data_IF_887095384873
#
_entry.id   IF_887095384873
#
_cell.length_a   1.000
_cell.length_b   1.000
_cell.length_c   1.000
_cell.angle_alpha   90.00
_cell.angle_beta   90.00
_cell.angle_gamma   90.00
#
_symmetry.space_group_name_H-M   'P 1'
#
loop_
_entity.id
_entity.type
_entity.pdbx_description
1 polymer ?
#
# COMPACT_ATOMS: atom_id res chain seq x y z
N UNK A 1 20.11 -9.38 -6.64
CA UNK A 1 20.53 -8.19 -5.75
C UNK A 1 18.72 -7.35 -5.39
N UNK A 2 19.47 -6.55 -4.07
CA UNK A 2 18.17 -5.94 -3.36
C UNK A 2 18.33 -4.62 -3.67
N UNK A 3 17.25 -3.86 -3.60
CA UNK A 3 17.37 -2.02 -3.59
C UNK A 3 16.50 -1.53 -2.40
N UNK A 4 17.09 -0.65 -2.02
CA UNK A 4 16.38 0.17 -0.74
C UNK A 4 15.52 1.24 -1.48
N UNK A 5 14.13 1.01 -1.07
CA UNK A 5 13.48 2.40 -1.27
C UNK A 5 12.79 2.98 -0.19
N UNK A 6 13.09 4.11 0.56
CA UNK A 6 12.38 5.23 1.60
C UNK A 6 10.90 5.44 1.37
N UNK A 7 9.91 4.74 1.31
CA UNK A 7 8.70 5.19 1.24
C UNK A 7 8.11 5.98 2.21
N UNK A 8 6.87 7.18 1.64
CA UNK A 8 5.97 7.52 2.43
C UNK A 8 4.95 7.63 1.93
N UNK A 9 3.53 6.60 3.00
CA UNK A 9 2.58 7.08 2.40
C UNK A 9 1.89 8.14 3.46
N UNK A 10 1.60 9.36 2.83
CA UNK A 10 1.03 10.80 2.98
C UNK A 10 -1.02 10.61 3.20
N UNK A 11 -1.37 10.49 4.23
CA UNK A 11 -2.45 10.53 3.63
C UNK A 11 -3.68 11.61 3.50
N UNK A 12 -4.46 11.49 2.47
CA UNK A 12 -5.27 12.56 1.58
C UNK A 12 -6.04 12.99 2.58
N UNK A 13 -6.91 11.57 2.64
CA UNK A 13 -8.13 11.52 3.49
C UNK A 13 -7.48 10.32 5.17
N UNK A 14 -8.42 11.15 6.37
CA UNK A 14 -7.68 10.33 7.27
C UNK A 14 -8.18 8.74 6.92
N UNK A 15 -7.46 7.70 7.90
CA UNK A 15 -7.80 6.44 7.36
C UNK A 15 -7.56 5.73 9.34
N UNK A 16 -8.16 4.53 9.23
CA UNK A 16 -8.33 3.53 10.03
C UNK A 16 -7.75 2.05 9.83
N UNK A 17 -6.97 1.90 10.80
CA UNK A 17 -6.83 0.26 11.15
C UNK A 17 -7.36 -0.27 12.09
N UNK A 18 -8.37 -1.13 12.08
CA UNK A 18 -9.42 -1.41 13.27
C UNK A 18 -8.69 -2.44 13.57
N UNK A 19 -8.85 -2.26 15.12
CA UNK A 19 -8.32 -3.88 16.20
C UNK A 19 -9.79 -4.23 16.22
N UNK A 20 -8.87 -6.05 16.77
CA UNK A 20 -10.02 -7.01 16.35
C UNK A 20 -11.07 -6.38 18.02
N UNK A 21 -12.25 -6.12 17.71
CA UNK A 21 -13.45 -5.95 18.52
C UNK A 21 -13.38 -6.49 19.77
N UNK A 22 -13.06 -5.94 21.12
CA UNK A 22 -13.35 -6.55 22.25
C UNK A 22 -13.33 -5.18 23.25
N UNK A 23 -14.50 -4.15 22.84
CA UNK A 23 -14.61 -2.95 23.57
C UNK A 23 -16.08 -3.25 23.55
N UNK A 24 -17.12 -2.96 25.18
CA UNK A 24 -18.37 -2.59 25.32
C UNK A 24 -18.76 -1.22 24.66
N UNK A 25 -18.07 -0.07 24.49
CA UNK A 25 -18.23 1.25 23.18
C UNK A 25 -19.36 0.74 22.24
N UNK A 26 -20.03 1.27 21.53
CA UNK A 26 -20.43 1.83 20.28
C UNK A 26 -19.58 2.25 19.70
N UNK A 27 -18.27 1.98 18.96
CA UNK A 27 -17.31 2.68 18.58
C UNK A 27 -16.24 1.66 18.04
N UNK A 28 -15.64 2.46 17.04
CA UNK A 28 -14.61 1.46 16.23
C UNK A 28 -13.40 2.03 16.30
N UNK A 29 -12.74 1.43 17.50
CA UNK A 29 -11.40 1.98 18.03
C UNK A 29 -10.08 1.44 16.75
N UNK A 30 -8.85 2.49 17.09
CA UNK A 30 -7.79 1.99 16.22
C UNK A 30 -7.20 1.30 16.79
N UNK A 31 -6.33 0.18 15.83
CA UNK A 31 -5.40 -0.54 16.36
C UNK A 31 -4.35 0.00 17.54
N UNK A 32 -3.93 -1.04 18.79
CA UNK A 32 -3.45 -1.14 19.96
C UNK A 32 -2.22 -1.58 19.54
N UNK A 33 -0.72 -1.72 20.20
CA UNK A 33 0.25 -2.57 20.19
C UNK A 33 -0.09 -3.37 21.25
N UNK A 34 0.55 -5.15 20.88
CA UNK A 34 0.26 -6.06 22.06
C UNK A 34 0.79 -5.30 23.24
N UNK A 35 2.22 -4.74 23.52
CA UNK A 35 3.07 -4.60 24.02
C UNK A 35 2.79 -3.33 24.71
N UNK A 36 2.00 -2.12 24.10
CA UNK A 36 2.37 -1.09 24.21
C UNK A 36 1.01 -0.27 23.87
N UNK A 37 0.46 0.78 25.18
CA UNK A 37 -0.92 1.09 25.22
C UNK A 37 -0.99 2.29 23.98
N UNK A 38 0.03 2.42 23.19
CA UNK A 38 0.10 3.71 22.02
C UNK A 38 -0.35 2.57 21.00
N UNK A 39 -1.24 3.20 19.63
CA UNK A 39 -1.84 3.22 18.44
C UNK A 39 -0.53 3.11 17.40
N UNK A 40 -0.91 2.11 16.47
CA UNK A 40 0.18 1.35 15.85
C UNK A 40 -0.20 1.47 14.35
N UNK A 41 0.94 1.18 13.67
CA UNK A 41 0.34 0.76 12.19
C UNK A 41 1.24 -0.42 12.22
N UNK A 42 0.27 -1.72 11.98
CA UNK A 42 0.86 -3.06 11.68
C UNK A 42 2.16 -3.12 10.73
N UNK A 43 2.87 -4.02 9.97
CA UNK A 43 3.79 -3.99 8.88
C UNK A 43 2.92 -4.95 8.12
N UNK A 44 1.87 -5.61 8.64
CA UNK A 44 1.21 -6.92 7.74
C UNK A 44 0.63 -5.78 7.02
N UNK A 45 -0.38 -4.69 7.78
CA UNK A 45 -1.40 -3.93 7.00
C UNK A 45 -0.65 -3.36 5.86
N UNK A 46 0.76 -2.69 5.89
CA UNK A 46 1.28 -2.09 4.95
C UNK A 46 1.49 -3.03 4.03
N UNK A 47 1.79 -3.83 4.32
CA UNK A 47 2.25 -5.40 3.07
C UNK A 47 1.34 -5.63 2.73
N UNK A 48 0.03 -5.90 3.18
CA UNK A 48 -1.52 -6.23 2.34
C UNK A 48 -1.95 -5.21 1.59
N UNK A 49 -1.98 -3.58 2.44
CA UNK A 49 -2.08 -2.53 1.19
C UNK A 49 -1.08 -2.41 -0.05
N UNK A 50 -0.18 -2.69 0.01
CA UNK A 50 0.46 -2.66 -1.00
C UNK A 50 0.25 -3.74 -1.92
N UNK A 51 0.33 -5.13 -1.56
CA UNK A 51 -0.24 -6.41 -2.57
C UNK A 51 -1.38 -6.23 -3.45
N UNK A 52 -2.52 -5.72 -2.00
CA UNK A 52 -3.80 -4.99 -2.86
C UNK A 52 -3.95 -3.93 -3.78
N UNK A 53 -2.96 -3.22 -3.75
CA UNK A 53 -2.56 -1.83 -4.44
C UNK A 53 -2.18 -2.14 -5.77
N UNK A 54 -1.17 -3.04 -5.66
CA UNK A 54 -0.29 -3.80 -7.03
C UNK A 54 -1.08 -4.87 -8.00
N UNK A 55 -2.26 -5.40 -6.86
CA UNK A 55 -3.14 -6.03 -7.92
C UNK A 55 -4.11 -5.36 -8.51
N UNK A 56 -4.70 -3.85 -7.88
CA UNK A 56 -5.75 -3.18 -8.55
C UNK A 56 -4.90 -2.37 -9.29
N UNK A 57 -3.28 -2.38 -10.00
CA UNK A 57 -2.99 -1.59 -11.01
C UNK A 57 -2.90 -2.64 -11.73
N UNK A 58 -2.12 -3.69 -11.50
CA UNK A 58 -1.90 -4.87 -12.45
C UNK A 58 -3.45 -5.14 -13.56
N UNK A 59 -4.82 -5.16 -12.89
CA UNK A 59 -6.02 -5.27 -12.92
C UNK A 59 -6.08 -4.56 -14.35
N UNK A 60 -5.99 -3.09 -13.61
CA UNK A 60 -6.02 -2.07 -14.12
C UNK A 60 -5.32 -1.97 -16.24
N UNK A 61 -4.64 -3.05 -16.01
CA UNK A 61 -3.23 -2.70 -16.89
C UNK A 61 -3.66 -4.24 -18.10
N UNK A 62 -5.15 -4.68 -17.40
CA UNK A 62 -5.68 -5.70 -18.00
C UNK A 62 -4.88 -7.20 -18.15
N UNK A 63 -4.03 -7.36 -16.95
CA UNK A 63 -3.18 -8.45 -16.55
C UNK A 63 -4.51 -9.75 -15.94
N UNK A 64 -4.21 -10.94 -16.61
CA UNK A 64 -5.02 -12.58 -15.74
C UNK A 64 -4.55 -12.38 -14.53
N UNK A 65 -6.20 -12.78 -13.87
CA UNK A 65 -5.66 -12.95 -12.61
C UNK A 65 -4.31 -14.06 -11.99
N UNK A 66 -4.78 -15.11 -12.92
CA UNK A 66 -3.52 -15.86 -12.30
C UNK A 66 -2.35 -15.45 -12.11
N UNK A 67 -2.38 -14.87 -13.61
CA UNK A 67 -0.46 -14.25 -14.07
C UNK A 67 -0.23 -13.22 -12.28
N UNK A 68 -1.26 -12.56 -12.44
CA UNK A 68 -1.57 -11.40 -11.21
C UNK A 68 -1.00 -12.11 -9.79
N UNK A 69 -1.72 -13.23 -9.50
CA UNK A 69 -1.01 -13.78 -8.25
C UNK A 69 0.21 -14.58 -8.66
N UNK A 70 0.46 -14.97 -9.34
CA UNK A 70 1.94 -15.41 -9.23
C UNK A 70 2.68 -14.51 -9.04
N UNK A 71 2.59 -13.37 -9.66
CA UNK A 71 3.09 -12.18 -9.72
C UNK A 71 3.39 -11.54 -8.27
N UNK A 72 2.24 -11.62 -7.99
CA UNK A 72 2.06 -11.51 -6.44
C UNK A 72 2.61 -11.90 -5.17
N UNK A 73 2.62 -13.70 -5.38
CA UNK A 73 3.67 -14.18 -4.66
C UNK A 73 4.85 -14.63 -5.02
N UNK A 74 5.70 -13.79 -5.78
CA UNK A 74 6.69 -13.82 -6.22
C UNK A 74 7.60 -12.60 -5.71
N UNK A 75 6.66 -11.04 -5.71
CA UNK A 75 6.89 -10.41 -4.90
C UNK A 75 6.38 -10.18 -2.93
N UNK A 76 5.78 -10.50 -2.67
CA UNK A 76 5.13 -10.56 -1.40
C UNK A 76 5.20 -11.86 -0.50
N UNK A 77 5.77 -12.57 -1.26
CA UNK A 77 5.57 -13.82 -0.69
C UNK A 77 4.40 -14.74 -0.81
N UNK A 78 4.24 -15.88 -0.55
CA UNK A 78 2.99 -16.66 -0.15
C UNK A 78 3.16 -18.08 0.76
N UNK A 79 2.33 -18.87 0.86
CA UNK A 79 2.49 -19.72 1.61
C UNK A 79 3.36 -21.27 1.22
N UNK A 80 3.68 -21.21 -0.04
CA UNK A 80 4.49 -21.79 -0.82
C UNK A 80 6.16 -20.86 -1.19
N UNK A 81 6.29 -20.05 -1.07
CA UNK A 81 7.39 -19.18 -1.60
C UNK A 81 7.64 -18.00 -0.57
N UNK A 82 8.97 -17.41 -0.10
CA UNK A 82 9.19 -16.37 0.42
C UNK A 82 9.15 -15.27 -0.40
N UNK A 83 8.88 -14.35 -0.32
CA UNK A 83 8.66 -12.97 -1.09
C UNK A 83 9.88 -12.43 -1.73
N UNK A 84 10.26 -11.83 -2.60
CA UNK A 84 11.47 -11.03 -3.01
C UNK A 84 11.50 -9.62 -2.59
N UNK A 85 10.27 -9.23 -1.53
CA UNK A 85 10.48 -7.83 -1.09
C UNK A 85 10.38 -8.12 0.98
N UNK A 86 11.25 -7.12 0.98
CA UNK A 86 11.19 -6.63 2.88
C UNK A 86 10.55 -5.54 3.12
N UNK A 87 10.18 -5.17 3.93
CA UNK A 87 9.11 -4.14 4.67
C UNK A 87 10.25 -3.86 6.12
N UNK A 88 10.83 -3.03 6.08
CA UNK A 88 11.59 -2.59 7.61
C UNK A 88 10.49 -0.91 7.96
N UNK A 89 10.18 -1.62 8.98
CA UNK A 89 9.37 -0.65 9.64
C UNK A 89 9.70 -0.19 11.26
N UNK A 90 9.89 1.21 11.40
CA UNK A 90 9.80 1.52 13.24
C UNK A 90 8.08 1.80 12.70
N UNK A 91 7.63 1.17 14.17
CA UNK A 91 6.03 2.07 14.30
C UNK A 91 6.48 2.70 15.50
N UNK A 92 6.33 4.37 15.11
CA UNK A 92 6.04 5.75 15.36
C UNK A 92 4.86 4.92 16.01
N UNK A 93 4.26 5.88 17.16
CA UNK A 93 3.06 6.13 17.99
C UNK A 93 2.10 6.77 16.94
N UNK A 94 0.90 6.29 16.75
CA UNK A 94 0.30 6.64 15.90
C UNK A 94 -1.07 7.79 16.67
N UNK A 95 -0.99 9.11 16.09
CA UNK A 95 -2.22 10.10 16.58
C UNK A 95 -3.17 9.83 16.24
N UNK A 96 -4.07 9.47 16.72
CA UNK A 96 -5.68 9.28 16.85
C UNK A 96 -6.38 10.50 17.33
N UNK A 97 -7.58 10.56 16.06
CA UNK A 97 -8.46 11.42 16.57
C UNK A 97 -10.09 10.71 16.61
N UNK A 98 -11.00 11.36 16.94
CA UNK A 98 -12.20 10.90 17.05
C UNK A 98 -13.09 11.80 15.85
N UNK A 99 -13.60 10.63 15.18
CA UNK A 99 -14.40 11.00 14.49
C UNK A 99 -15.67 10.70 14.55
N UNK A 100 -16.95 11.72 14.51
CA UNK A 100 -18.29 11.12 14.81
C UNK A 100 -18.68 11.44 13.39
N UNK A 101 -19.35 10.01 12.96
CA UNK A 101 -19.72 10.10 11.61
C UNK A 101 -21.41 9.32 11.62
N UNK A 102 -21.76 10.06 11.30
CA UNK A 102 -23.69 9.09 10.87
C UNK A 102 -23.24 8.21 10.10
N UNK A 103 -22.53 7.07 10.27
CA UNK A 103 -22.00 5.67 9.35
C UNK A 103 -23.90 5.07 9.31
N UNK A 104 -24.54 4.99 10.29
CA UNK A 104 -25.85 4.59 10.64
C UNK A 104 -27.03 5.77 11.06
N UNK A 105 -27.76 5.35 10.57
CA UNK A 105 -29.40 5.78 10.88
C UNK A 105 -29.98 4.52 11.06
N UNK A 106 -30.45 4.11 12.53
CA UNK A 106 -31.46 3.63 12.47
C UNK A 106 -32.77 3.97 11.72
N UNK A 107 -33.37 3.36 11.09
CA UNK A 107 -34.75 4.12 10.65
C UNK A 107 -36.01 3.86 12.05
N UNK A 108 -35.43 3.17 12.84
CA UNK A 108 -36.36 2.88 13.64
C UNK A 108 -36.36 4.12 14.96
N UNK A 109 -35.39 4.67 15.23
CA UNK A 109 -35.02 5.44 16.40
C UNK A 109 -34.91 6.69 15.95
N UNK A 110 -35.75 7.51 16.58
CA UNK A 110 -35.74 9.37 16.39
C UNK A 110 -33.70 9.53 17.29
N UNK A 111 -33.76 9.01 17.59
CA UNK A 111 -31.92 9.17 18.91
C UNK A 111 -31.07 9.23 17.96
N UNK A 112 -30.68 10.38 16.75
CA UNK A 112 -29.46 9.80 15.78
C UNK A 112 -28.37 9.76 16.42
N UNK A 113 -27.75 8.43 17.22
CA UNK A 113 -26.27 8.36 17.95
C UNK A 113 -25.47 8.30 16.82
N UNK A 114 -24.76 8.77 16.22
CA UNK A 114 -23.67 8.42 15.02
C UNK A 114 -22.48 7.39 15.88
N UNK A 115 -21.44 6.46 14.98
CA UNK A 115 -20.73 5.86 15.39
C UNK A 115 -19.50 6.57 15.49
N UNK A 116 -18.97 6.92 17.34
CA UNK A 116 -17.73 7.34 17.08
C UNK A 116 -16.51 6.33 16.05
N UNK A 117 -15.62 6.72 15.62
CA UNK A 117 -14.73 6.21 15.28
C UNK A 117 -12.98 7.00 14.74
N UNK A 118 -12.15 6.28 15.29
CA UNK A 118 -10.79 6.88 15.66
C UNK A 118 -10.28 6.33 14.44
N UNK A 119 -9.46 7.49 13.88
CA UNK A 119 -8.94 7.70 12.89
C UNK A 119 -7.82 8.30 13.03
N UNK A 120 -6.47 8.51 11.91
CA UNK A 120 -5.47 8.35 12.06
C UNK A 120 -4.84 9.68 10.44
N UNK A 121 -4.16 10.68 10.94
CA UNK A 121 -3.83 11.25 9.77
C UNK A 121 -2.23 11.19 9.57
N UNK A 122 -1.49 10.39 10.55
CA UNK A 122 -0.26 10.05 10.83
C UNK A 122 0.31 9.37 9.52
N UNK A 123 1.45 9.99 8.51
CA UNK A 123 2.25 9.78 7.47
C UNK A 123 2.18 8.38 7.98
N UNK A 124 2.50 7.17 7.25
CA UNK A 124 3.14 5.71 7.20
C UNK A 124 4.74 5.80 6.57
N UNK A 125 5.39 5.87 7.05
CA UNK A 125 7.34 5.74 6.73
C UNK A 125 7.68 4.10 7.07
N UNK A 126 8.00 3.62 5.73
CA UNK A 126 8.81 2.62 5.63
C UNK A 126 9.95 2.56 4.95
N UNK A 127 10.85 1.31 4.61
CA UNK A 127 11.75 1.29 4.07
C UNK A 127 11.19 0.01 3.46
N UNK A 128 11.71 -0.23 2.04
CA UNK A 128 11.05 -1.31 0.93
C UNK A 128 12.71 -2.03 0.17
N UNK A 129 13.14 -3.28 0.83
CA UNK A 129 14.63 -4.04 0.35
C UNK A 129 13.68 -5.04 -0.88
N UNK A 130 14.05 -4.87 -2.27
CA UNK A 130 13.59 -5.11 -3.40
C UNK A 130 14.31 -5.33 -4.34
N UNK A 131 14.11 -6.90 -4.78
CA UNK A 131 14.85 -7.47 -5.71
C UNK A 131 14.28 -6.66 -6.97
N UNK A 132 15.56 -6.34 -7.93
CA UNK A 132 15.20 -5.56 -9.24
C UNK A 132 13.78 -6.22 -10.38
N UNK A 133 13.91 -7.36 -10.37
CA UNK A 133 12.97 -7.96 -11.17
C UNK A 133 11.74 -7.93 -10.95
N UNK A 134 11.53 -7.63 -9.55
CA UNK A 134 10.25 -7.65 -8.81
C UNK A 134 9.92 -6.26 -8.25
N UNK A 135 10.59 -5.62 -8.39
CA UNK A 135 10.58 -3.62 -8.98
C UNK A 135 9.53 -3.14 -9.14
N UNK A 136 9.29 -3.22 -10.86
CA UNK A 136 8.28 -2.53 -11.80
C UNK A 136 6.99 -3.09 -11.18
N UNK A 137 6.91 -4.03 -10.62
CA UNK A 137 5.06 -4.49 -10.37
C UNK A 137 4.95 -3.76 -8.60
N UNK A 138 5.70 -3.16 -7.73
CA UNK A 138 5.42 -2.06 -7.13
C UNK A 138 5.13 -0.53 -7.78
N UNK A 139 5.37 -0.39 -8.36
CA UNK A 139 5.29 0.91 -9.54
C UNK A 139 3.50 0.98 -9.55
N UNK A 140 2.92 -0.15 -10.16
CA UNK A 140 1.57 -0.68 -10.30
C UNK A 140 0.93 -0.34 -9.17
N UNK A 141 1.34 -0.71 -8.18
CA UNK A 141 0.98 -0.37 -6.59
C UNK A 141 0.93 1.03 -6.63
N UNK A 142 1.96 1.51 -6.66
CA UNK A 142 2.15 3.28 -6.28
C UNK A 142 1.24 4.01 -7.07
N UNK A 143 1.24 3.74 -8.08
CA UNK A 143 0.70 4.25 -9.25
C UNK A 143 -1.09 4.45 -9.00
N UNK A 144 -1.56 3.63 -8.15
CA UNK A 144 -2.78 2.66 -8.04
C UNK A 144 -3.04 3.70 -6.58
N UNK A 145 -2.31 3.50 -5.70
CA UNK A 145 -2.20 4.84 -4.66
C UNK A 145 -2.68 6.20 -4.88
N UNK A 146 -1.48 6.67 -5.77
CA UNK A 146 -1.39 8.02 -5.99
C UNK A 146 -3.10 8.18 -7.17
N UNK A 147 -3.61 7.34 -7.55
CA UNK A 147 -4.51 7.82 -8.49
C UNK A 147 -5.74 7.23 -7.70
N UNK A 148 -6.02 7.08 -6.64
CA UNK A 148 -6.93 6.89 -5.93
C UNK A 148 -7.52 5.32 -5.57
N UNK A 149 -7.25 4.69 -6.72
CA UNK A 149 -7.90 3.38 -6.89
C UNK A 149 -7.42 2.75 -5.80
N UNK A 150 -6.78 2.76 -4.99
CA UNK A 150 -6.07 1.61 -3.84
C UNK A 150 -6.02 2.77 -2.59
N UNK A 151 -7.20 2.23 -1.13
CA UNK A 151 -7.40 2.94 -0.15
C UNK A 151 -7.13 2.36 0.69
N UNK A 152 -6.01 2.67 1.89
CA UNK A 152 -5.76 2.12 3.19
C UNK A 152 -6.62 1.88 4.50
N UNK A 153 -6.10 0.57 4.87
CA UNK A 153 -7.48 0.54 6.10
C UNK A 153 -8.79 0.57 5.69
N UNK A 154 -9.81 0.76 6.93
CA UNK A 154 -11.25 0.07 6.87
C UNK A 154 -12.08 1.78 6.58
N UNK A 155 -13.28 1.26 5.91
CA UNK A 155 -14.48 2.58 5.48
C UNK A 155 -13.70 3.04 4.38
N UNK A 156 -13.83 1.89 3.31
CA UNK A 156 -13.09 2.43 2.38
C UNK A 156 -14.25 3.62 1.37
N UNK A 157 -15.90 2.83 1.32
CA UNK A 157 -16.53 3.14 1.09
C UNK A 157 -17.22 4.27 1.34
N UNK A 158 -16.88 5.02 2.02
CA UNK A 158 -16.99 6.33 3.12
C UNK A 158 -15.73 7.50 3.06
N UNK A 159 -15.40 7.20 1.95
CA UNK A 159 -14.24 8.54 1.81
C UNK A 159 -13.12 7.93 2.68
N UNK A 160 -12.64 7.55 2.89
CA UNK A 160 -11.62 7.26 3.75
C UNK A 160 -10.36 6.68 3.29
N UNK A 161 -9.03 6.39 3.86
CA UNK A 161 -8.01 5.81 3.27
C UNK A 161 -7.22 6.24 2.14
N UNK A 162 -7.83 7.59 1.44
CA UNK A 162 -7.11 8.14 0.39
C UNK A 162 -5.55 8.30 0.80
N UNK A 163 -4.47 7.49 0.10
CA UNK A 163 -3.33 8.21 0.37
C UNK A 163 -2.56 8.72 -1.23
N UNK A 164 -1.61 9.29 -0.74
CA UNK A 164 -0.48 9.57 -1.88
C UNK A 164 1.13 8.77 -1.56
N UNK A 165 1.95 8.46 -2.29
CA UNK A 165 2.74 7.79 -1.86
C UNK A 165 4.20 8.36 -2.46
N UNK A 166 5.25 9.12 -1.71
CA UNK A 166 6.44 9.92 -1.86
C UNK A 166 7.53 8.21 -1.62
N UNK A 167 8.26 7.94 -2.60
CA UNK A 167 9.04 7.42 -2.51
C UNK A 167 10.27 7.75 -3.32
N UNK A 168 11.68 7.16 -3.01
CA UNK A 168 12.78 7.38 -2.88
C UNK A 168 13.69 6.58 -3.00
N UNK A 169 14.70 6.65 -3.63
CA UNK A 169 15.40 5.44 -3.56
C UNK A 169 16.66 5.87 -2.61
N UNK A 170 16.84 5.02 -1.33
CA UNK A 170 17.24 5.03 -0.27
C UNK A 170 19.14 4.81 -0.38
N UNK A 171 19.78 5.06 0.62
CA UNK A 171 21.05 4.48 0.66
C UNK A 171 21.59 4.10 -0.08
N UNK A 172 22.57 4.27 -0.80
CA UNK A 172 23.99 3.31 -1.35
C UNK A 172 24.29 2.52 -0.42
N UNK A 173 24.12 1.15 -0.82
CA UNK A 173 24.76 0.20 -0.23
C UNK A 173 26.10 -0.35 -0.92
N UNK A 174 26.79 0.02 0.31
CA UNK A 174 28.51 -0.61 -0.19
C UNK A 174 28.85 -1.45 -1.32
N UNK A 175 27.87 -2.55 -1.53
CA UNK A 175 28.28 -3.54 -2.73
C UNK A 175 27.89 -3.20 -4.28
N UNK A 176 27.66 -1.96 -4.08
CA UNK A 176 26.80 -1.61 -5.55
C UNK A 176 27.75 -1.24 -6.92
N UNK A 177 27.68 -1.25 -7.75
CA UNK A 177 28.66 -0.72 -8.85
C UNK A 177 28.02 0.51 -9.07
N UNK A 178 28.43 1.39 -9.36
CA UNK A 178 27.88 3.18 -9.58
C UNK A 178 26.70 3.18 -10.48
N UNK A 179 26.96 2.20 -11.65
CA UNK A 179 26.44 2.06 -12.84
C UNK A 179 24.86 1.61 -13.15
N UNK A 180 24.52 0.10 -11.85
CA UNK A 180 23.43 -0.82 -11.70
C UNK A 180 22.45 0.57 -10.62
N UNK A 181 22.88 0.90 -9.66
CA UNK A 181 22.22 1.72 -9.21
C UNK A 181 21.87 3.22 -10.21
N UNK A 182 22.48 3.56 -10.69
CA UNK A 182 22.10 4.98 -11.84
C UNK A 182 20.76 4.26 -12.87
N UNK A 183 20.97 3.09 -13.21
CA UNK A 183 20.35 2.08 -14.08
C UNK A 183 18.89 2.34 -13.33
N UNK A 184 19.03 1.87 -12.03
CA UNK A 184 17.66 1.59 -11.12
C UNK A 184 17.17 2.94 -10.83
N UNK A 185 17.72 3.71 -10.21
CA UNK A 185 17.45 4.74 -10.23
C UNK A 185 16.51 5.90 -11.50
N UNK A 186 17.49 5.51 -12.76
CA UNK A 186 16.66 6.23 -13.95
C UNK A 186 15.25 5.42 -13.85
N UNK A 187 15.21 3.94 -14.02
CA UNK A 187 13.86 3.36 -14.09
C UNK A 187 13.03 3.94 -13.08
N UNK A 188 13.32 4.30 -11.57
CA UNK A 188 12.15 4.60 -10.67
C UNK A 188 11.84 6.19 -11.09
N UNK A 189 12.89 6.61 -11.23
CA UNK A 189 12.89 8.41 -11.69
C UNK A 189 11.71 8.67 -13.22
N UNK A 190 11.84 7.31 -14.02
CA UNK A 190 11.21 7.27 -15.40
C UNK A 190 9.74 6.50 -14.51
N UNK A 191 9.53 5.52 -14.47
CA UNK A 191 8.36 4.93 -13.87
C UNK A 191 7.17 5.60 -12.92
N UNK A 192 8.23 6.70 -11.71
CA UNK A 192 7.09 7.60 -11.15
C UNK A 192 6.93 8.67 -11.59
N UNK A 193 7.03 9.29 -13.12
CA UNK A 193 6.87 9.80 -13.69
C UNK A 193 5.73 10.10 -15.15
N UNK A 194 5.39 8.59 -15.10
CA UNK A 194 4.40 7.83 -16.29
C UNK A 194 2.64 8.32 -15.44
N UNK A 195 2.44 8.29 -16.46
CA UNK A 195 0.70 8.13 -16.15
C UNK A 195 0.29 6.62 -16.27
N UNK A 196 -0.58 6.22 -16.01
CA UNK A 196 -1.36 5.01 -15.88
C UNK A 196 -1.31 4.13 -17.23
N UNK A 197 -2.06 4.89 -18.14
CA UNK A 197 -1.76 3.77 -19.01
C UNK A 197 -0.61 3.82 -20.06
N UNK A 198 0.54 4.69 -19.99
CA UNK A 198 1.32 4.63 -20.56
C UNK A 198 2.39 3.70 -19.33
N UNK A 199 2.73 3.53 -18.18
CA UNK A 199 2.96 2.40 -17.09
C UNK A 199 2.10 1.02 -17.27
N UNK A 200 1.25 0.96 -18.25
CA UNK A 200 0.92 -0.36 -18.80
C UNK A 200 1.62 -0.41 -19.74
N UNK A 201 1.68 -0.05 -21.13
CA UNK A 201 2.14 -0.06 -22.04
C UNK A 201 3.91 -0.13 -21.62
N UNK A 202 4.53 0.99 -21.48
CA UNK A 202 6.17 0.60 -21.01
C UNK A 202 6.58 -0.89 -20.47
N UNK A 203 5.50 -2.04 -19.47
CA UNK A 203 6.08 -2.72 -18.65
C UNK A 203 5.48 -4.16 -19.31
N UNK A 204 4.71 -3.81 -20.44
CA UNK A 204 4.13 -4.88 -21.00
C UNK A 204 4.91 -5.65 -21.98
N UNK A 205 6.02 -4.71 -22.23
CA UNK A 205 7.12 -5.50 -22.93
C UNK A 205 8.17 -5.88 -22.12
N UNK A 206 8.13 -5.23 -20.97
CA UNK A 206 9.26 -6.27 -19.82
C UNK A 206 9.53 -7.84 -20.04
N UNK A 207 10.40 -8.05 -20.07
CA UNK A 207 10.72 -9.62 -20.11
C UNK A 207 9.65 -10.99 -19.15
N UNK A 208 9.97 -10.09 -17.75
CA UNK A 208 9.03 -10.61 -16.38
C UNK A 208 7.93 -10.04 -16.33
N UNK A 209 7.03 -9.44 -17.07
CA UNK A 209 5.70 -8.73 -16.81
C UNK A 209 5.14 -10.00 -17.91
N UNK A 210 5.81 -9.70 -19.04
CA UNK A 210 5.30 -10.06 -20.13
C UNK A 210 4.15 -9.74 -20.90
N UNK A 211 3.88 -9.95 -21.92
CA UNK A 211 2.45 -8.93 -22.52
C UNK A 211 1.30 -9.32 -21.99
N UNK A 212 0.43 -8.37 -21.55
CA UNK A 212 -1.50 -8.48 -21.73
C UNK A 212 -1.65 -9.29 -22.18
N UNK A 213 -2.94 -10.41 -21.81
CA UNK A 213 -3.45 -11.09 -22.80
C UNK A 213 -3.83 -9.88 -23.93
N UNK A 214 -4.06 -10.04 -25.25
CA UNK A 214 -4.43 -9.46 -26.07
C UNK A 214 -6.30 -10.01 -26.33
N UNK A 215 -6.80 -8.50 -25.65
CA UNK A 215 -8.35 -8.58 -26.05
C UNK A 215 -8.79 -8.70 -27.43
N UNK A 216 -8.55 -9.67 -27.90
CA UNK A 216 -9.65 -9.49 -28.94
C UNK A 216 -11.34 -9.16 -28.75
#
# INVERSE_FOLDING_TARGET
MFFELDVRLVPVTPYIIRARSGSRRRGVSFIKGSWSAEHIIPSSSVKGFLRGSCRVGLLMCGYPDARIDGLLERVFGGVSRKGSIRLIMRTPSVQVEEMKEGFTLDLSSTSGGGVLVEVSRTPVVFKVLIQEDVAPVLFFGFKAIDDGLARFGGFKSRGLGLMRVEARLGGINPGFSSERYLTFRKLIEEMSSLDFPTLCRTLSSNAILGSPASTK
#
